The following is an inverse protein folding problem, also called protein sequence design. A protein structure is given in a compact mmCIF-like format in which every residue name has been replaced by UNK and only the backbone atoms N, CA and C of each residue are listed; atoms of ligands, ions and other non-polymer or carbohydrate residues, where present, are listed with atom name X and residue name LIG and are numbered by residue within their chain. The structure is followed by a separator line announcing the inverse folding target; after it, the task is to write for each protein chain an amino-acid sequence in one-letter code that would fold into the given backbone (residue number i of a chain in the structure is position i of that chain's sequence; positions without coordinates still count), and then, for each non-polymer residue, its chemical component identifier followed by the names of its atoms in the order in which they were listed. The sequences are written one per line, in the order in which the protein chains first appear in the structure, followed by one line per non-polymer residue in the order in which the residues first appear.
data_IF_225802332569
#
_entry.id   IF_225802332569
#
_cell.length_a   1.000
_cell.length_b   1.000
_cell.length_c   1.000
_cell.angle_alpha   90.00
_cell.angle_beta   90.00
_cell.angle_gamma   90.00
#
_symmetry.space_group_name_H-M   'P 1'
#
loop_
_entity.id
_entity.type
_entity.pdbx_description
1 polymer ?
#
# COMPACT_ATOMS: atom_id res chain seq x y z
N UNK A 1 -23.80 -40.61 -34.55
CA UNK A 1 -24.50 -40.16 -33.76
C UNK A 1 -22.90 -40.55 -32.95
N UNK A 2 -22.24 -39.08 -33.31
CA UNK A 2 -21.25 -38.68 -32.06
C UNK A 2 -21.52 -37.59 -31.38
N UNK A 3 -20.79 -37.55 -29.55
CA UNK A 3 -21.82 -35.81 -29.38
C UNK A 3 -20.36 -35.47 -29.40
N UNK A 4 -20.22 -34.03 -29.62
CA UNK A 4 -19.36 -33.17 -29.71
C UNK A 4 -19.32 -32.82 -28.09
N UNK A 5 -18.34 -32.51 -27.29
CA UNK A 5 -18.24 -32.37 -25.50
C UNK A 5 -17.64 -30.91 -25.74
N UNK A 6 -18.77 -30.18 -25.57
CA UNK A 6 -18.29 -28.57 -25.60
C UNK A 6 -17.31 -28.27 -24.44
N UNK A 7 -16.30 -27.87 -25.03
CA UNK A 7 -15.15 -27.23 -23.49
C UNK A 7 -16.25 -26.32 -22.93
N UNK A 8 -16.59 -26.81 -21.64
CA UNK A 8 -17.42 -25.65 -20.45
C UNK A 8 -16.24 -24.60 -20.35
N UNK A 9 -17.02 -23.56 -20.94
CA UNK A 9 -16.01 -22.24 -20.28
C UNK A 9 -15.90 -21.93 -18.75
N UNK A 10 -14.25 -21.64 -18.59
CA UNK A 10 -14.47 -20.98 -17.10
C UNK A 10 -15.17 -19.89 -16.94
N UNK A 11 -15.86 -19.78 -15.97
CA UNK A 11 -16.94 -18.73 -15.96
C UNK A 11 -16.86 -18.57 -14.28
N UNK A 12 -16.25 -17.93 -13.43
CA UNK A 12 -16.72 -17.98 -12.11
C UNK A 12 -17.67 -17.15 -11.41
N UNK A 13 -18.65 -17.57 -11.06
CA UNK A 13 -20.09 -16.47 -10.55
C UNK A 13 -20.20 -16.53 -9.28
N UNK A 14 -20.29 -15.26 -9.03
CA UNK A 14 -20.86 -14.84 -7.46
C UNK A 14 -22.48 -14.70 -7.58
N UNK A 15 -23.17 -15.27 -7.23
CA UNK A 15 -25.21 -15.42 -7.53
C UNK A 15 -25.36 -14.15 -6.85
N UNK A 16 -25.13 -13.75 -5.64
CA UNK A 16 -25.31 -13.08 -4.56
C UNK A 16 -24.00 -12.02 -4.11
N UNK A 17 -24.26 -10.75 -4.37
CA UNK A 17 -23.96 -9.78 -4.27
C UNK A 17 -24.23 -8.35 -4.12
N UNK A 18 -23.65 -7.48 -3.48
CA UNK A 18 -24.69 -5.68 -3.10
C UNK A 18 -23.77 -5.38 -4.13
N UNK A 19 -24.52 -4.36 -4.87
CA UNK A 19 -23.41 -3.32 -5.88
C UNK A 19 -24.04 -1.94 -5.67
N UNK A 20 -23.36 -1.03 -5.74
CA UNK A 20 -23.71 0.64 -5.46
C UNK A 20 -22.88 1.18 -6.49
N UNK A 21 -23.13 1.80 -7.37
CA UNK A 21 -21.99 3.30 -8.22
C UNK A 21 -22.17 3.96 -6.85
N UNK A 22 -20.38 4.57 -6.99
CA UNK A 22 -19.80 5.20 -5.75
C UNK A 22 -19.93 6.79 -6.51
N UNK A 23 -19.71 7.31 -8.06
CA UNK A 23 -20.04 7.84 -8.84
C UNK A 23 -21.16 8.15 -9.55
N UNK A 24 -21.84 9.61 -9.53
CA UNK A 24 -23.32 9.52 -10.59
C UNK A 24 -22.37 9.97 -11.82
N UNK A 25 -23.22 8.61 -12.78
CA UNK A 25 -23.20 8.81 -14.28
C UNK A 25 -24.35 10.11 -14.55
N UNK A 26 -24.12 10.39 -15.45
CA UNK A 26 -25.16 11.78 -16.16
C UNK A 26 -26.21 10.90 -16.77
N UNK A 27 -26.13 9.78 -17.26
CA UNK A 27 -26.85 9.09 -18.16
C UNK A 27 -27.96 8.00 -17.76
N UNK A 28 -27.76 7.72 -16.40
CA UNK A 28 -28.74 6.64 -15.99
C UNK A 28 -29.03 6.84 -14.43
N UNK A 29 -30.33 6.87 -13.76
CA UNK A 29 -30.18 6.85 -12.13
C UNK A 29 -30.42 5.10 -11.88
N UNK A 30 -29.62 4.79 -11.13
CA UNK A 30 -29.92 3.20 -10.86
C UNK A 30 -29.71 3.21 -9.08
N UNK A 31 -30.58 2.66 -8.43
CA UNK A 31 -31.02 2.69 -7.52
C UNK A 31 -29.62 2.95 -5.96
N UNK A 32 -29.61 2.90 -4.99
CA UNK A 32 -29.06 2.67 -3.65
C UNK A 32 -28.57 1.66 -3.43
N UNK A 33 -27.87 0.91 -3.27
CA UNK A 33 -27.34 -0.54 -3.47
C UNK A 33 -28.59 -1.49 -3.83
N UNK A 34 -27.95 -2.61 -5.48
CA UNK A 34 -28.96 -3.16 -5.45
C UNK A 34 -28.07 -4.68 -5.60
N UNK A 35 -29.09 -5.79 -5.24
CA UNK A 35 -28.91 -7.56 -5.63
C UNK A 35 -28.29 -7.76 -6.75
N UNK A 36 -27.25 -8.38 -7.21
CA UNK A 36 -26.42 -8.50 -8.71
C UNK A 36 -26.30 -10.02 -8.62
N UNK A 37 -25.72 -10.90 -9.20
CA UNK A 37 -25.06 -11.64 -9.80
C UNK A 37 -23.53 -10.92 -10.07
N UNK A 38 -22.18 -11.68 -9.74
CA UNK A 38 -21.27 -11.00 -10.71
C UNK A 38 -20.26 -12.39 -11.17
N UNK A 39 -20.35 -11.92 -12.41
CA UNK A 39 -19.45 -13.11 -13.24
C UNK A 39 -18.15 -12.74 -14.07
N UNK A 40 -16.90 -13.42 -13.68
CA UNK A 40 -15.85 -13.27 -14.46
C UNK A 40 -15.83 -14.54 -15.63
N UNK A 41 -15.70 -13.25 -17.03
CA UNK A 41 -15.07 -13.88 -17.95
C UNK A 41 -13.63 -13.95 -18.61
N UNK A 42 -12.79 -15.12 -18.90
CA UNK A 42 -11.61 -14.88 -18.73
C UNK A 42 -11.59 -15.17 -20.27
N UNK A 43 -12.07 -15.52 -21.19
CA UNK A 43 -11.54 -15.56 -22.72
C UNK A 43 -12.64 -14.71 -23.73
N UNK A 44 -12.41 -13.82 -23.53
CA UNK A 44 -13.02 -12.80 -24.61
C UNK A 44 -12.31 -11.86 -25.69
N UNK A 45 -12.41 -11.68 -27.03
CA UNK A 45 -11.40 -11.38 -27.75
C UNK A 45 -10.86 -9.52 -27.17
N UNK A 46 -11.72 -8.57 -26.21
CA UNK A 46 -11.24 -7.84 -25.68
C UNK A 46 -9.91 -7.68 -24.37
N UNK A 47 -10.89 -9.27 -23.71
CA UNK A 47 -9.65 -9.49 -22.78
C UNK A 47 -10.59 -9.69 -21.41
N UNK A 48 -9.98 -9.97 -20.65
CA UNK A 48 -10.78 -10.63 -19.58
C UNK A 48 -11.90 -9.33 -18.76
N UNK A 49 -13.20 -9.72 -18.47
CA UNK A 49 -13.82 -9.12 -17.94
C UNK A 49 -14.79 -9.63 -16.86
N UNK A 50 -15.36 -8.56 -16.21
CA UNK A 50 -15.89 -8.83 -14.72
C UNK A 50 -17.38 -7.93 -14.76
N UNK A 51 -18.57 -8.94 -15.05
CA UNK A 51 -19.83 -8.48 -15.25
C UNK A 51 -20.79 -8.69 -13.98
N UNK A 52 -21.71 -7.72 -13.20
CA UNK A 52 -22.83 -7.51 -12.72
C UNK A 52 -23.67 -7.38 -13.52
N UNK A 53 -24.58 -8.41 -13.26
CA UNK A 53 -26.19 -8.57 -13.87
C UNK A 53 -27.36 -8.20 -12.72
N UNK A 54 -27.74 -7.18 -12.69
CA UNK A 54 -28.62 -7.39 -11.18
C UNK A 54 -29.99 -8.33 -11.63
N UNK A 55 -30.60 -8.78 -10.61
CA UNK A 55 -32.12 -9.54 -10.35
C UNK A 55 -33.24 -8.95 -11.25
N UNK A 56 -32.94 -8.03 -11.22
CA UNK A 56 -34.16 -7.28 -11.97
C UNK A 56 -33.78 -7.82 -13.69
N UNK A 57 -34.93 -8.13 -14.59
CA UNK A 57 -34.76 -8.63 -15.55
C UNK A 57 -34.30 -7.38 -16.81
N UNK A 58 -34.59 -6.04 -16.35
CA UNK A 58 -34.49 -4.64 -17.34
C UNK A 58 -33.39 -3.80 -16.78
N UNK A 59 -32.51 -4.38 -15.48
CA UNK A 59 -31.45 -3.85 -15.10
C UNK A 59 -30.09 -3.57 -15.87
N UNK A 60 -29.47 -2.35 -15.57
CA UNK A 60 -28.33 -2.08 -16.45
C UNK A 60 -27.11 -3.21 -15.97
N UNK A 61 -26.44 -3.97 -17.32
CA UNK A 61 -25.38 -4.61 -16.78
C UNK A 61 -24.32 -3.45 -16.97
N UNK A 62 -23.53 -3.70 -15.80
CA UNK A 62 -21.74 -3.37 -15.35
C UNK A 62 -20.82 -4.17 -16.34
N UNK A 63 -20.19 -4.03 -16.77
CA UNK A 63 -18.92 -4.54 -17.95
C UNK A 63 -18.06 -4.10 -17.31
N UNK A 64 -16.81 -4.36 -16.64
CA UNK A 64 -15.84 -4.06 -16.08
C UNK A 64 -14.42 -4.57 -16.82
N UNK A 65 -13.57 -3.88 -17.21
CA UNK A 65 -12.58 -4.61 -17.97
C UNK A 65 -11.17 -4.92 -16.79
N UNK A 66 -10.79 -6.23 -16.58
CA UNK A 66 -10.22 -5.91 -15.31
C UNK A 66 -8.55 -5.80 -15.14
N UNK A 67 -8.22 -5.35 -16.80
CA UNK A 67 -6.74 -5.01 -17.17
C UNK A 67 -6.65 -3.47 -16.17
N UNK A 68 -7.62 -2.84 -16.43
CA UNK A 68 -7.71 -1.27 -15.98
C UNK A 68 -8.61 -1.26 -15.10
N UNK A 69 -9.31 -2.32 -13.96
CA UNK A 69 -9.59 -2.00 -12.77
C UNK A 69 -8.58 -2.41 -11.68
N UNK A 70 -9.08 -1.84 -10.71
CA UNK A 70 -8.54 -2.36 -9.15
C UNK A 70 -9.44 -2.53 -8.13
N UNK A 71 -9.04 -3.36 -7.47
CA UNK A 71 -10.18 -4.04 -6.10
C UNK A 71 -9.44 -2.86 -4.78
N UNK A 72 -10.13 -2.07 -4.02
CA UNK A 72 -9.61 -1.94 -2.59
C UNK A 72 -10.54 -2.28 -1.70
N UNK A 73 -10.16 -2.68 -0.40
CA UNK A 73 -10.83 -3.26 1.17
C UNK A 73 -11.70 -1.86 1.70
N UNK A 74 -12.82 -1.83 1.65
CA UNK A 74 -13.52 -1.22 2.57
C UNK A 74 -13.81 -1.64 4.25
N UNK A 75 -13.82 -3.29 3.93
CA UNK A 75 -14.38 -3.87 5.35
C UNK A 75 -14.06 -5.66 4.83
N UNK A 76 -14.46 -6.35 5.84
CA UNK A 76 -14.76 -7.43 5.91
C UNK A 76 -14.91 -8.23 4.81
N UNK A 77 -16.34 -7.49 4.75
CA UNK A 77 -16.95 -8.23 3.45
C UNK A 77 -17.52 -6.94 2.49
N UNK A 78 -16.65 -5.98 2.63
CA UNK A 78 -16.49 -5.14 1.39
C UNK A 78 -15.81 -4.82 0.50
N UNK A 79 -16.13 -4.23 -0.97
CA UNK A 79 -14.85 -3.94 -1.58
C UNK A 79 -15.48 -2.91 -2.80
N UNK A 80 -14.50 -2.53 -2.68
CA UNK A 80 -14.60 -1.10 -3.99
C UNK A 80 -14.04 -1.25 -5.17
N UNK A 81 -14.53 -1.78 -6.29
CA UNK A 81 -13.39 -2.03 -7.83
C UNK A 81 -13.60 -0.08 -8.41
N UNK A 82 -12.60 0.01 -8.65
CA UNK A 82 -12.25 1.26 -9.64
C UNK A 82 -11.55 1.07 -11.19
N UNK A 83 -12.41 1.68 -11.81
CA UNK A 83 -11.75 1.38 -13.07
C UNK A 83 -11.05 2.49 -13.90
N UNK A 84 -10.13 2.80 -14.53
CA UNK A 84 -9.94 3.59 -14.78
C UNK A 84 -9.63 3.93 -16.09
N UNK A 85 -9.90 5.08 -17.44
CA UNK A 85 -10.21 5.58 -18.36
C UNK A 85 -9.22 5.22 -19.32
N UNK A 86 -8.93 4.82 -20.76
CA UNK A 86 -7.50 4.16 -21.15
C UNK A 86 -7.59 5.63 -21.80
N UNK A 87 -8.26 7.01 -21.90
CA UNK A 87 -8.03 8.08 -23.17
C UNK A 87 -7.04 8.65 -22.32
N UNK A 88 -6.75 8.91 -21.30
CA UNK A 88 -5.75 10.06 -20.69
C UNK A 88 -3.82 9.83 -21.23
N UNK A 89 -4.01 10.13 -22.21
CA UNK A 89 -2.29 10.46 -22.70
C UNK A 89 -1.98 11.40 -22.06
N UNK A 90 -1.45 12.20 -20.73
CA UNK A 90 -0.66 12.76 -20.07
C UNK A 90 -0.11 11.87 -18.93
N UNK A 91 0.66 12.29 -17.75
CA UNK A 91 1.09 11.99 -17.22
C UNK A 91 0.61 12.29 -15.34
N UNK A 92 -0.09 12.74 -15.34
CA UNK A 92 -0.38 13.89 -14.16
C UNK A 92 -1.64 13.62 -13.16
N UNK A 93 -2.63 12.97 -14.37
CA UNK A 93 -3.79 12.50 -13.63
C UNK A 93 -4.67 11.64 -14.44
N UNK A 94 -4.38 10.63 -13.19
CA UNK A 94 -5.26 9.41 -13.95
C UNK A 94 -6.84 9.73 -13.60
N UNK A 95 -7.79 9.61 -14.41
CA UNK A 95 -9.21 10.38 -13.95
C UNK A 95 -9.76 8.75 -14.13
N UNK A 96 -9.87 9.04 -13.37
CA UNK A 96 -11.01 7.43 -13.27
C UNK A 96 -12.25 7.50 -12.93
N UNK A 97 -12.66 6.58 -14.25
CA UNK A 97 -14.12 6.88 -15.33
C UNK A 97 -15.30 6.14 -13.96
N UNK A 98 -15.13 5.03 -13.35
CA UNK A 98 -15.86 5.00 -12.54
C UNK A 98 -15.42 4.36 -11.08
N UNK A 99 -16.26 4.06 -10.08
CA UNK A 99 -15.97 3.24 -8.71
C UNK A 99 -17.86 2.57 -8.92
N UNK A 100 -17.15 1.48 -7.73
CA UNK A 100 -18.59 0.35 -7.44
C UNK A 100 -18.00 -0.26 -6.25
N UNK A 101 -18.59 0.16 -5.47
CA UNK A 101 -18.80 -0.69 -4.24
C UNK A 101 -19.30 -2.07 -4.43
N UNK A 102 -18.96 -3.25 -3.88
CA UNK A 102 -19.28 -4.57 -3.80
C UNK A 102 -19.50 -5.10 -2.78
N UNK A 103 -20.85 -4.99 -1.65
CA UNK A 103 -21.02 -6.13 -0.89
C UNK A 103 -20.92 -7.82 -0.57
N UNK A 104 -20.66 -8.55 -0.16
CA UNK A 104 -20.44 -9.74 -0.15
C UNK A 104 -21.44 -10.21 1.26
N UNK A 105 -22.04 -11.31 1.56
CA UNK A 105 -22.63 -12.03 2.60
C UNK A 105 -21.61 -12.02 3.88
N UNK A 106 -20.68 -12.65 3.68
CA UNK A 106 -19.30 -13.16 4.27
C UNK A 106 -17.93 -12.59 3.77
N UNK A 107 -17.30 -12.88 4.72
CA UNK A 107 -16.29 -12.67 4.35
C UNK A 107 -15.37 -13.49 3.76
N UNK A 108 -15.81 -14.98 3.48
CA UNK A 108 -14.96 -15.81 3.05
C UNK A 108 -15.60 -15.98 1.45
N UNK A 109 -16.94 -15.48 1.54
CA UNK A 109 -17.48 -14.74 0.04
C UNK A 109 -16.36 -13.49 -1.37
N UNK A 110 -16.16 -12.95 -0.19
CA UNK A 110 -15.42 -11.61 -0.49
C UNK A 110 -13.82 -12.10 -0.77
N UNK A 111 -13.48 -13.03 0.25
CA UNK A 111 -11.97 -13.39 -0.50
C UNK A 111 -11.52 -14.40 -1.77
N UNK A 112 -13.09 -15.19 -1.77
CA UNK A 112 -12.80 -16.20 -2.94
C UNK A 112 -13.34 -14.60 -3.94
N UNK A 113 -13.71 -14.26 -4.10
CA UNK A 113 -13.89 -13.11 -4.95
C UNK A 113 -12.92 -12.19 -5.13
N UNK A 114 -11.96 -11.72 -4.29
CA UNK A 114 -10.37 -11.17 -4.15
C UNK A 114 -9.92 -11.94 -4.83
N UNK A 115 -9.69 -13.40 -4.74
CA UNK A 115 -8.57 -14.35 -4.73
C UNK A 115 -9.07 -14.89 -6.86
N UNK A 116 -10.23 -14.92 -6.88
CA UNK A 116 -10.74 -15.05 -8.43
C UNK A 116 -10.50 -13.80 -9.32
N UNK A 117 -10.42 -12.44 -8.79
CA UNK A 117 -10.20 -11.25 -9.80
C UNK A 117 -8.62 -11.39 -9.45
N UNK A 118 -7.56 -11.97 -8.61
CA UNK A 118 -6.30 -11.36 -8.89
C UNK A 118 -5.82 -12.38 -10.00
N UNK A 119 -6.51 -14.09 -10.14
CA UNK A 119 -5.81 -15.25 -10.50
C UNK A 119 -6.19 -14.56 -11.76
N UNK A 120 -7.56 -14.19 -12.22
CA UNK A 120 -7.55 -13.53 -13.58
C UNK A 120 -7.06 -12.36 -14.38
N UNK A 121 -6.20 -11.44 -13.44
CA UNK A 121 -5.50 -10.26 -13.19
C UNK A 121 -3.94 -10.72 -13.78
N UNK A 122 -3.75 -11.91 -13.09
CA UNK A 122 -2.68 -12.21 -13.73
C UNK A 122 -2.02 -13.45 -14.64
N UNK A 123 -3.40 -14.09 -14.91
CA UNK A 123 -3.39 -14.82 -16.00
C UNK A 123 -3.12 -14.34 -17.37
N UNK A 124 -3.83 -13.27 -17.15
CA UNK A 124 -3.12 -12.50 -18.37
C UNK A 124 -1.55 -11.25 -18.48
N UNK A 125 -1.02 -11.21 -17.52
CA UNK A 125 0.24 -10.80 -17.37
C UNK A 125 1.33 -11.47 -17.59
N UNK A 126 1.13 -12.93 -17.30
CA UNK A 126 1.74 -14.66 -17.15
C UNK A 126 2.26 -14.89 -18.54
N UNK A 127 1.05 -14.05 -19.74
CA UNK A 127 1.30 -14.86 -21.32
C UNK A 127 2.22 -14.06 -22.13
N UNK A 128 3.14 -13.21 -21.48
CA UNK A 128 4.45 -12.59 -22.70
C UNK A 128 5.23 -13.05 -21.82
N UNK A 129 5.36 -14.15 -21.29
CA UNK A 129 6.89 -14.59 -21.07
C UNK A 129 7.02 -15.63 -20.39
N UNK A 130 7.23 -17.46 -21.16
CA UNK A 130 7.46 -18.10 -21.29
C UNK A 130 9.03 -18.56 -20.76
N UNK A 131 8.82 -19.44 -19.31
CA UNK A 131 10.34 -19.70 -18.46
C UNK A 131 9.81 -20.16 -17.27
N UNK A 132 9.98 -21.37 -17.20
CA UNK A 132 9.66 -22.52 -16.17
C UNK A 132 10.66 -22.15 -14.64
N UNK A 133 9.82 -21.82 -13.53
CA UNK A 133 9.56 -21.97 -12.36
C UNK A 133 11.50 -21.99 -11.52
N UNK A 134 11.84 -21.52 -10.45
CA UNK A 134 12.19 -22.29 -9.16
C UNK A 134 11.30 -21.32 -7.53
N UNK A 135 11.17 -22.60 -6.74
CA UNK A 135 11.08 -22.49 -5.68
C UNK A 135 10.36 -21.59 -4.54
N UNK A 136 9.10 -21.45 -4.36
CA UNK A 136 9.21 -21.26 -2.89
C UNK A 136 9.10 -19.68 -2.24
N UNK A 137 8.93 -18.51 -2.82
CA UNK A 137 9.01 -17.33 -2.14
C UNK A 137 7.18 -17.01 -1.46
N UNK A 138 7.34 -17.25 -0.44
CA UNK A 138 6.36 -16.65 0.66
C UNK A 138 6.01 -15.30 -0.33
N UNK A 139 4.84 -15.09 -1.18
CA UNK A 139 4.94 -13.82 -1.76
C UNK A 139 4.05 -12.43 -0.11
N UNK A 140 4.91 -12.22 -0.22
CA UNK A 140 4.77 -10.37 0.67
C UNK A 140 4.01 -9.80 0.24
N UNK A 141 2.83 -9.61 0.82
CA UNK A 141 1.77 -8.85 0.65
C UNK A 141 2.16 -7.31 -0.20
N UNK A 142 1.72 -7.43 -1.34
CA UNK A 142 2.71 -5.91 -1.79
C UNK A 142 2.12 -4.93 -1.06
N UNK A 143 2.57 -4.16 -0.57
CA UNK A 143 2.65 -2.79 -0.39
C UNK A 143 2.27 -1.65 -1.30
N UNK A 144 0.70 -0.86 -1.10
CA UNK A 144 0.85 0.22 -1.86
C UNK A 144 1.85 1.07 -2.37
N UNK A 145 2.83 1.16 -1.52
CA UNK A 145 4.33 1.41 -2.20
C UNK A 145 5.10 0.61 -3.31
N UNK A 146 4.98 -0.25 -3.37
CA UNK A 146 5.94 -1.33 -4.68
C UNK A 146 5.11 -0.81 -5.54
N UNK A 147 3.51 -0.26 -5.89
CA UNK A 147 3.36 0.19 -7.21
C UNK A 147 3.84 1.51 -7.64
N UNK A 148 3.50 2.08 -6.71
CA UNK A 148 3.94 3.60 -6.87
C UNK A 148 5.82 3.59 -6.87
N UNK A 149 6.62 3.25 -6.71
CA UNK A 149 8.15 2.74 -6.97
C UNK A 149 8.58 1.70 -7.47
N UNK A 150 9.59 1.99 -8.72
CA UNK A 150 10.43 0.83 -9.10
C UNK A 150 11.08 0.33 -7.71
N UNK A 151 11.08 -1.51 -7.93
CA UNK A 151 11.72 -2.12 -6.80
C UNK A 151 12.97 -1.82 -6.88
N UNK A 152 13.64 -1.05 -7.91
CA UNK A 152 15.05 -0.61 -8.20
C UNK A 152 15.69 0.47 -7.40
N UNK A 153 14.35 2.03 -7.71
CA UNK A 153 15.00 3.05 -6.89
C UNK A 153 14.08 2.95 -5.59
N UNK A 154 12.94 1.62 -5.08
CA UNK A 154 13.57 1.99 -3.31
C UNK A 154 14.62 1.21 -2.86
N UNK A 155 15.09 0.33 -3.84
CA UNK A 155 16.61 -0.47 -2.72
C UNK A 155 17.42 0.94 -3.11
N UNK A 156 18.01 1.71 -4.17
CA UNK A 156 18.73 2.61 -4.47
C UNK A 156 18.41 3.96 -3.18
N UNK A 157 17.12 4.13 -2.75
CA UNK A 157 16.35 5.19 -1.68
C UNK A 157 16.99 4.53 -0.04
N UNK A 158 16.55 3.27 -0.19
CA UNK A 158 17.33 2.70 1.04
C UNK A 158 19.13 2.98 0.97
N UNK A 159 19.67 2.35 -0.08
CA UNK A 159 20.97 2.61 -0.75
C UNK A 159 21.55 4.06 0.28
N UNK A 160 20.89 4.96 -0.71
CA UNK A 160 21.20 6.56 -0.46
C UNK A 160 21.37 6.45 1.32
N UNK A 161 20.17 6.58 1.95
CA UNK A 161 19.92 7.15 3.32
C UNK A 161 20.84 5.83 4.12
N UNK A 162 21.30 5.17 3.90
CA UNK A 162 22.01 3.66 4.73
C UNK A 162 23.52 4.40 4.52
N UNK A 163 23.91 5.85 3.82
CA UNK A 163 25.06 5.91 4.35
C UNK A 163 25.39 7.29 4.81
N UNK A 164 26.60 6.64 5.88
CA UNK A 164 26.98 7.71 6.96
C UNK A 164 26.71 9.31 6.90
N UNK A 165 27.43 9.64 5.40
CA UNK A 165 27.52 10.99 5.08
C UNK A 165 26.09 11.75 4.76
N UNK A 166 25.36 11.07 4.58
CA UNK A 166 23.99 11.69 4.37
C UNK A 166 23.02 11.88 5.68
N UNK A 167 23.76 10.50 6.54
CA UNK A 167 22.78 11.13 8.16
C UNK A 167 23.64 11.76 8.57
N UNK A 168 24.95 12.58 8.16
CA UNK A 168 25.64 13.83 9.00
C UNK A 168 25.37 14.62 8.06
N UNK A 169 25.01 14.67 7.12
CA UNK A 169 24.44 15.98 6.55
C UNK A 169 22.87 16.43 7.14
N UNK A 170 21.83 15.87 6.97
CA UNK A 170 21.31 15.15 7.87
C UNK A 170 21.53 15.90 9.23
N UNK A 171 22.06 15.94 10.05
CA UNK A 171 22.12 16.00 12.14
C UNK A 171 23.09 17.48 11.81
N UNK A 172 23.91 17.80 10.74
CA UNK A 172 24.26 19.25 10.52
C UNK A 172 23.57 20.16 10.47
N UNK A 173 22.36 19.57 9.89
CA UNK A 173 21.32 21.03 9.89
C UNK A 173 20.82 21.25 11.21
N UNK A 174 21.09 21.69 11.86
CA UNK A 174 20.77 22.47 13.55
C UNK A 174 19.57 23.04 13.41
N UNK A 175 19.14 23.61 12.21
CA UNK A 175 17.77 24.53 12.53
C UNK A 175 16.67 23.19 12.62
N UNK A 176 17.00 21.84 12.13
CA UNK A 176 15.83 21.20 11.73
C UNK A 176 16.11 20.04 12.81
N UNK A 177 17.69 20.20 13.29
CA UNK A 177 17.60 18.72 14.21
C UNK A 177 16.95 19.65 15.51
N UNK A 178 17.49 20.80 15.63
CA UNK A 178 17.24 21.42 17.28
C UNK A 178 15.92 22.18 17.02
N UNK A 179 15.27 22.35 15.97
CA UNK A 179 13.54 22.16 16.21
C UNK A 179 12.43 21.25 16.41
N UNK A 180 13.27 19.84 15.94
CA UNK A 180 12.68 18.39 16.20
C UNK A 180 13.23 18.32 17.85
N UNK A 181 13.97 18.49 18.58
CA UNK A 181 14.75 18.17 20.00
C UNK A 181 13.70 19.30 20.98
N UNK A 182 13.67 20.46 20.16
CA UNK A 182 12.94 21.69 21.17
C UNK A 182 11.48 21.26 21.41
N UNK A 183 10.94 20.71 20.08
CA UNK A 183 9.34 20.19 19.70
C UNK A 183 9.33 18.90 21.12
N UNK A 184 10.05 18.03 20.94
CA UNK A 184 9.99 16.85 21.69
C UNK A 184 9.92 17.19 23.12
N UNK A 185 11.19 17.85 23.81
CA UNK A 185 11.39 18.41 24.59
C UNK A 185 10.71 19.28 25.86
N UNK A 186 10.12 20.20 24.97
CA UNK A 186 8.83 21.52 25.30
C UNK A 186 7.65 20.63 25.24
N UNK A 187 7.27 19.19 24.76
CA UNK A 187 6.08 18.84 24.71
C UNK A 187 6.21 17.52 25.92
N UNK A 188 7.32 17.51 26.34
CA UNK A 188 8.30 16.52 27.05
C UNK A 188 6.95 15.58 27.95
N UNK A 189 5.80 16.20 28.02
CA UNK A 189 4.28 15.85 29.03
C UNK A 189 3.70 14.45 28.13
N UNK A 190 3.79 15.03 27.04
CA UNK A 190 3.17 13.85 25.71
C UNK A 190 3.75 12.64 25.65
N UNK A 191 5.57 12.45 25.98
CA UNK A 191 6.00 11.73 25.53
C UNK A 191 6.52 10.81 26.97
N UNK A 192 6.48 11.59 28.18
CA UNK A 192 6.46 10.70 29.53
C UNK A 192 5.69 9.45 29.86
N UNK A 193 6.51 8.06 29.70
CA UNK A 193 5.50 6.89 30.33
C UNK A 193 5.32 6.41 28.96
N UNK A 194 5.07 6.72 28.03
CA UNK A 194 4.32 6.10 26.60
C UNK A 194 5.24 5.54 26.02
N UNK A 195 5.31 4.67 24.87
CA UNK A 195 5.58 3.77 24.22
C UNK A 195 5.14 4.66 22.64
N UNK A 196 7.07 5.18 22.22
CA UNK A 196 6.78 5.70 21.45
C UNK A 196 7.82 4.71 19.66
N UNK A 197 7.04 5.60 18.62
CA UNK A 197 7.44 4.63 17.48
C UNK A 197 8.04 6.05 16.36
N UNK A 198 9.61 5.60 16.12
CA UNK A 198 10.53 6.42 15.19
C UNK A 198 10.05 5.76 14.10
N UNK A 199 9.55 6.26 12.98
CA UNK A 199 9.33 6.08 12.11
C UNK A 199 10.65 6.22 10.45
N UNK A 200 11.23 5.15 10.42
CA UNK A 200 12.51 5.95 9.20
C UNK A 200 13.50 6.44 10.10
N UNK A 201 13.78 5.83 11.68
CA UNK A 201 14.59 6.11 12.55
C UNK A 201 16.16 6.80 12.03
N UNK A 202 16.69 6.18 10.84
CA UNK A 202 18.02 6.67 10.37
C UNK A 202 18.99 6.30 11.46
N UNK A 203 20.08 7.57 12.65
CA UNK A 203 20.85 7.20 13.22
C UNK A 203 20.17 7.04 14.23
N UNK A 204 18.75 7.10 14.78
CA UNK A 204 17.88 7.06 16.16
C UNK A 204 18.21 8.44 16.89
N UNK A 205 18.21 9.44 16.16
CA UNK A 205 18.44 10.59 17.03
C UNK A 205 17.24 11.17 17.58
N UNK A 206 15.99 10.89 17.12
CA UNK A 206 14.71 11.25 17.37
C UNK A 206 13.95 10.66 18.16
N UNK A 207 14.72 8.93 18.46
CA UNK A 207 14.41 7.85 19.64
C UNK A 207 15.36 8.10 21.02
N UNK A 208 16.59 8.90 20.41
CA UNK A 208 17.27 9.54 21.90
C UNK A 208 16.46 10.56 22.75
N UNK A 209 15.91 11.58 21.53
CA UNK A 209 15.22 12.77 22.39
C UNK A 209 13.58 12.56 22.39
N UNK A 210 13.05 11.35 21.94
CA UNK A 210 12.34 10.34 22.64
C UNK A 210 12.69 10.07 24.22
N UNK A 211 12.97 9.29 24.55
CA UNK A 211 13.41 8.66 25.39
C UNK A 211 14.29 9.16 26.51
N UNK A 212 14.86 10.98 25.88
CA UNK A 212 15.21 11.89 26.62
C UNK A 212 13.94 12.64 27.79
N UNK A 213 13.10 12.88 26.86
CA UNK A 213 11.76 13.00 27.13
C UNK A 213 11.33 12.09 28.66
N UNK A 214 11.51 10.96 28.46
CA UNK A 214 11.37 10.05 29.67
C UNK A 214 10.19 9.18 28.93
N UNK A 215 9.79 9.12 27.56
CA UNK A 215 9.44 7.99 27.00
C UNK A 215 9.62 6.15 27.65
N UNK A 216 8.51 5.62 27.50
CA UNK A 216 8.58 4.15 28.78
C UNK A 216 9.50 3.44 27.71
N UNK A 217 8.93 3.53 26.01
CA UNK A 217 9.67 2.46 25.44
C UNK A 217 9.52 3.07 24.02
N UNK A 218 10.71 3.23 23.13
CA UNK A 218 10.78 3.19 22.04
C UNK A 218 11.49 2.60 20.82
N UNK A 219 10.03 2.10 20.00
CA UNK A 219 10.54 1.27 19.17
C UNK A 219 10.90 2.18 17.47
N UNK A 220 12.56 1.82 17.11
CA UNK A 220 12.74 2.56 16.35
C UNK A 220 13.38 2.05 14.83
N UNK A 221 12.07 1.78 13.94
CA UNK A 221 12.08 1.62 12.78
C UNK A 221 12.90 1.99 11.48
N UNK A 222 13.73 1.42 10.82
CA UNK A 222 14.73 1.62 10.39
C UNK A 222 15.15 0.56 8.72
N UNK A 223 14.79 0.77 7.90
CA UNK A 223 14.82 0.14 6.85
C UNK A 223 15.83 -0.12 5.82
N UNK A 224 17.05 0.87 6.05
CA UNK A 224 18.58 0.79 5.63
C UNK A 224 19.38 -0.03 6.68
N UNK A 225 20.37 -0.29 6.15
CA UNK A 225 21.61 -0.70 6.84
C UNK A 225 21.95 0.35 8.09
N UNK A 226 21.07 1.59 7.62
CA UNK A 226 21.65 2.83 8.93
C UNK A 226 21.45 1.92 10.18
N UNK A 227 20.34 0.84 10.22
CA UNK A 227 19.85 0.13 11.45
C UNK A 227 20.73 -0.56 12.52
N UNK A 228 22.17 -0.99 11.44
CA UNK A 228 23.40 -1.35 12.45
C UNK A 228 24.03 -0.33 13.15
N UNK A 229 24.42 0.40 12.59
CA UNK A 229 24.71 2.49 13.18
C UNK A 229 23.87 2.81 14.04
N UNK A 230 22.25 2.78 13.71
CA UNK A 230 21.40 3.33 15.14
C UNK A 230 22.04 2.06 16.44
N UNK A 231 22.13 0.88 16.07
CA UNK A 231 22.18 0.26 17.43
C UNK A 231 23.48 0.10 18.00
N UNK A 232 24.39 0.68 17.50
CA UNK A 232 25.96 0.73 17.78
C UNK A 232 25.54 2.42 18.87
N UNK A 233 24.86 3.15 18.39
CA UNK A 233 24.55 4.84 18.54
C UNK A 233 24.17 4.61 20.01
N UNK A 234 22.90 3.67 19.72
CA UNK A 234 21.92 3.90 21.14
C UNK A 234 22.84 2.71 22.19
N UNK A 235 23.46 1.55 21.89
CA UNK A 235 24.18 1.38 22.73
C UNK A 235 24.99 1.64 23.86
N UNK A 236 26.13 2.78 22.21
CA UNK A 236 26.46 3.66 23.30
C UNK A 236 26.27 4.84 24.49
N UNK A 237 24.71 4.52 23.98
CA UNK A 237 24.09 5.92 25.09
C UNK A 237 23.79 5.03 26.54
N UNK A 238 24.16 4.20 27.26
CA UNK A 238 22.98 3.40 28.43
C UNK A 238 22.13 3.51 28.86
N UNK A 239 22.13 4.85 29.29
CA UNK A 239 21.07 5.42 30.24
C UNK A 239 20.16 5.53 29.68
N UNK A 240 19.82 5.58 28.33
CA UNK A 240 19.02 6.40 27.44
C UNK A 240 18.73 5.24 26.70
N UNK A 241 19.59 4.57 26.15
CA UNK A 241 19.53 2.83 25.00
C UNK A 241 18.76 2.13 25.75
N UNK A 242 18.69 1.79 26.92
CA UNK A 242 18.14 0.17 27.92
C UNK A 242 16.21 0.63 27.42
N UNK A 243 16.42 2.12 27.01
CA UNK A 243 14.68 1.91 26.37
C UNK A 243 14.24 1.93 25.20
N UNK A 244 15.35 1.78 24.04
CA UNK A 244 15.06 2.19 22.80
C UNK A 244 15.49 0.23 21.97
N UNK A 245 14.46 -0.04 21.50
CA UNK A 245 14.80 -1.03 20.26
C UNK A 245 14.81 -0.39 19.07
N UNK A 246 16.09 -0.88 18.34
CA UNK A 246 16.20 -1.17 16.86
C UNK A 246 15.59 -2.04 16.29
N UNK A 247 14.81 -1.78 15.63
CA UNK A 247 14.03 -2.86 14.25
C UNK A 247 14.63 -2.15 12.97
N UNK A 248 15.05 -3.43 12.25
CA UNK A 248 15.46 -3.21 10.77
C UNK A 248 14.22 -4.01 10.03
N UNK A 249 13.71 -3.25 9.39
CA UNK A 249 12.77 -2.96 8.24
C UNK A 249 11.69 -2.06 7.84
N UNK A 250 10.75 -2.34 6.81
CA UNK A 250 10.07 -1.34 6.15
C UNK A 250 8.78 -1.06 7.63
N UNK A 251 8.31 0.04 7.92
CA UNK A 251 7.35 0.42 8.58
C UNK A 251 5.91 -0.49 8.34
N UNK A 252 5.49 -0.48 7.18
CA UNK A 252 4.62 -1.33 6.87
C UNK A 252 4.84 -2.96 7.31
N UNK A 253 5.89 -3.38 7.01
CA UNK A 253 5.93 -4.68 7.12
C UNK A 253 6.36 -5.29 8.97
N UNK A 254 6.85 -4.44 9.57
CA UNK A 254 7.21 -4.49 10.89
C UNK A 254 5.69 -4.90 12.14
N UNK A 255 5.69 -5.77 12.77
CA UNK A 255 5.21 -5.99 14.07
C UNK A 255 5.80 -5.36 15.03
N UNK A 256 4.75 -4.57 15.87
CA UNK A 256 5.50 -4.55 17.22
C UNK A 256 4.65 -5.25 18.31
N UNK A 257 5.33 -5.46 19.72
CA UNK A 257 4.59 -6.07 20.26
C UNK A 257 4.07 -5.49 21.38
N UNK A 258 3.28 -4.21 20.92
CA UNK A 258 2.43 -3.22 21.89
C UNK A 258 2.14 -2.02 21.00
N UNK A 259 0.48 -1.63 21.09
CA UNK A 259 0.45 -0.03 20.53
C UNK A 259 1.39 1.10 21.10
N UNK A 260 1.81 1.67 20.26
CA UNK A 260 2.24 3.28 20.42
C UNK A 260 1.45 4.48 20.36
N UNK A 261 1.59 4.93 21.31
CA UNK A 261 1.21 6.36 21.90
C UNK A 261 1.22 7.48 20.90
N UNK A 262 2.28 7.30 20.45
CA UNK A 262 2.87 8.27 19.72
C UNK A 262 3.82 7.89 18.56
N UNK A 263 3.26 8.20 17.52
CA UNK A 263 4.74 8.21 15.96
C UNK A 263 5.42 9.74 16.13
N UNK A 264 6.79 9.59 16.20
CA UNK A 264 7.65 10.63 15.25
C UNK A 264 8.18 10.38 14.14
N UNK A 265 8.37 11.14 13.16
CA UNK A 265 9.49 11.12 12.39
C UNK A 265 9.67 12.10 11.33
N UNK A 266 10.72 12.27 10.90
CA UNK A 266 11.46 13.31 9.47
C UNK A 266 11.14 12.42 8.41
N UNK A 267 9.63 12.82 7.42
CA UNK A 267 9.74 12.38 6.56
C UNK A 267 10.25 13.19 5.15
N UNK A 268 10.44 14.45 5.60
CA UNK A 268 10.75 15.79 4.98
C UNK A 268 12.21 15.63 3.87
N UNK A 269 12.07 14.86 3.02
CA UNK A 269 12.69 15.60 1.51
C UNK A 269 12.73 16.37 1.13
N UNK A 270 13.88 17.38 0.64
CA UNK A 270 13.84 18.24 -0.12
C UNK A 270 12.65 17.88 -1.35
N UNK A 271 11.02 18.94 -1.13
CA UNK A 271 10.14 19.41 -2.46
C UNK A 271 11.45 20.61 -2.96
N UNK A 272 12.14 20.51 -4.08
CA UNK A 272 11.92 21.48 -4.61
C UNK A 272 13.77 21.90 -4.48
N UNK A 273 14.36 20.92 -5.74
CA UNK A 273 15.81 21.59 -6.49
C UNK A 273 16.45 20.88 -7.73
N UNK A 274 15.70 19.87 -8.40
CA UNK A 274 16.25 19.61 -9.39
C UNK A 274 15.26 20.47 -10.86
N UNK A 275 15.30 21.66 -10.45
CA UNK A 275 15.14 22.48 -11.79
C UNK A 275 16.55 23.71 -11.68
N UNK A 276 17.31 23.58 -12.69
CA UNK A 276 18.33 24.32 -13.70
C UNK A 276 19.33 25.05 -12.64
N UNK A 277 20.71 23.84 -12.36
CA UNK A 277 21.98 24.40 -12.57
C UNK A 277 22.34 24.25 -13.74
N UNK A 278 22.12 25.60 -14.52
CA UNK A 278 22.20 25.72 -15.77
C UNK A 278 22.36 26.81 -16.14
N UNK A 279 23.30 27.90 -15.49
CA UNK A 279 23.50 29.48 -15.65
C UNK A 279 24.34 29.89 -14.28
N UNK A 280 25.99 29.59 -14.49
CA UNK A 280 26.50 30.30 -14.17
C UNK A 280 27.94 30.22 -14.92
#
# INVERSE_FOLDING_TARGET
MEASLGQKQRQLDFPSVTVSRVSPSPSAPLPRAASASASFAADQPDGPRLRFQYQSSTGPVIDLDLRISQIFHLGSAELLCVSQDSGATDADEKAFSSAIKIGFRTEDESKSFLSAFEQLKHGVVGARSGGALENGSLIASKSKFDHKIEATSAKMYFHYYGQLLHQQNMLQDYVRTGTYYAAVIENRVDFNGRVVVDVGAGSGILSLFAAQAGAKHVYAVEASEMAEYARKLVSGNPLLGQRITVIKGKVEEVELPEKADILISEPMALSGHLMSDSEV
#
